data_IF_087325356501
#
_entry.id   IF_087325356501
#
_cell.length_a   1.000
_cell.length_b   1.000
_cell.length_c   1.000
_cell.angle_alpha   90.00
_cell.angle_beta   90.00
_cell.angle_gamma   90.00
#
_symmetry.space_group_name_H-M   'P 1'
#
loop_
_entity.id
_entity.type
_entity.pdbx_description
1 polymer ?
#
# COMPACT_ATOMS: atom_id res chain seq x y z
N UNK A 1 6.15 5.62 13.31
CA UNK A 1 5.12 4.50 13.39
C UNK A 1 4.52 4.21 11.97
N UNK A 2 3.77 5.25 11.41
CA UNK A 2 3.22 5.19 10.29
C UNK A 2 4.29 4.70 8.97
N UNK A 3 5.46 5.30 9.09
CA UNK A 3 6.57 4.98 8.27
C UNK A 3 7.23 3.23 8.44
N UNK A 4 7.06 3.12 9.34
CA UNK A 4 7.47 1.54 9.68
C UNK A 4 5.89 0.42 9.01
N UNK A 5 5.08 1.21 9.43
CA UNK A 5 3.85 -0.06 8.55
C UNK A 5 4.02 -0.08 7.36
N UNK A 6 4.29 1.20 6.57
CA UNK A 6 3.91 1.45 5.09
C UNK A 6 5.01 0.51 4.71
N UNK A 7 6.29 0.46 5.20
CA UNK A 7 7.26 -0.27 4.95
C UNK A 7 7.53 -1.81 5.19
N UNK A 8 6.66 -2.10 5.94
CA UNK A 8 6.02 -3.41 6.28
C UNK A 8 5.15 -3.89 5.32
N UNK A 9 4.23 -2.91 5.02
CA UNK A 9 3.41 -3.41 3.89
C UNK A 9 3.85 -3.30 2.40
N UNK A 10 5.26 -2.68 2.22
CA UNK A 10 5.58 -2.50 0.74
C UNK A 10 6.14 -4.06 0.40
N UNK A 11 7.00 -4.58 1.46
CA UNK A 11 7.58 -5.64 1.60
C UNK A 11 6.88 -6.65 1.10
N UNK A 12 5.61 -6.55 2.18
CA UNK A 12 5.13 -7.65 1.84
C UNK A 12 3.94 -7.48 0.42
N UNK A 13 3.74 -6.45 -0.23
CA UNK A 13 3.24 -6.60 -1.73
C UNK A 13 4.59 -7.00 -2.16
N UNK A 14 5.33 -6.28 -2.09
CA UNK A 14 6.60 -7.13 -2.93
C UNK A 14 7.09 -8.70 -2.99
N UNK A 15 6.57 -8.96 -1.85
CA UNK A 15 6.73 -10.47 -1.61
C UNK A 15 5.18 -11.51 -2.27
N UNK A 16 4.35 -10.81 -2.67
CA UNK A 16 3.25 -11.49 -3.20
C UNK A 16 3.60 -11.36 -4.78
N UNK A 17 3.92 -10.00 -4.89
CA UNK A 17 4.35 -10.09 -6.72
C UNK A 17 5.14 -11.28 -7.03
N UNK A 18 6.35 -11.64 -6.25
CA UNK A 18 7.36 -12.63 -6.61
C UNK A 18 6.33 -13.95 -6.11
N UNK A 19 5.79 -14.23 -5.67
CA UNK A 19 4.59 -15.50 -5.61
C UNK A 19 3.85 -15.50 -6.85
N UNK A 20 3.31 -14.46 -6.43
CA UNK A 20 2.17 -14.51 -8.13
C UNK A 20 3.08 -14.99 -9.41
N UNK A 21 4.56 -14.16 -9.42
CA UNK A 21 5.41 -14.64 -10.55
C UNK A 21 5.83 -16.31 -10.69
N UNK A 22 6.41 -16.27 -9.40
CA UNK A 22 6.34 -17.62 -9.14
C UNK A 22 5.57 -18.92 -9.94
N UNK A 23 4.30 -18.62 -9.38
CA UNK A 23 2.69 -19.43 -9.65
C UNK A 23 2.90 -19.15 -11.24
N UNK A 24 3.40 -18.32 -11.78
CA UNK A 24 2.72 -18.41 -13.44
C UNK A 24 4.10 -19.48 -14.06
N UNK A 25 5.32 -19.30 -13.31
CA UNK A 25 5.93 -19.93 -14.28
C UNK A 25 5.70 -21.50 -13.79
N UNK A 26 4.96 -21.97 -12.83
CA UNK A 26 4.70 -23.59 -12.47
C UNK A 26 3.69 -24.02 -13.52
N UNK A 27 4.17 -25.02 -14.01
CA UNK A 27 3.06 -25.82 -14.61
C UNK A 27 2.93 -27.85 -14.19
N UNK A 28 1.46 -27.90 -13.79
CA UNK A 28 0.37 -27.01 -14.65
C UNK A 28 0.40 -25.54 -13.88
N UNK A 29 -0.31 -24.81 -13.86
CA UNK A 29 -0.62 -23.47 -13.12
C UNK A 29 -1.84 -23.64 -12.37
N UNK A 30 -1.54 -23.16 -11.46
CA UNK A 30 -3.00 -22.99 -10.25
C UNK A 30 -3.54 -21.68 -10.21
N UNK A 31 -4.26 -21.61 -11.28
CA UNK A 31 -5.16 -20.26 -11.04
C UNK A 31 -5.84 -19.82 -9.84
N UNK A 32 -6.05 -20.95 -9.35
CA UNK A 32 -6.72 -20.48 -7.78
C UNK A 32 -6.15 -19.89 -7.00
N UNK A 33 -4.51 -20.93 -7.02
CA UNK A 33 -3.94 -19.99 -5.80
C UNK A 33 -3.57 -18.40 -6.67
N UNK A 34 -3.09 -18.00 -7.83
CA UNK A 34 -3.05 -16.98 -8.50
C UNK A 34 -4.22 -16.09 -7.69
N UNK A 35 -5.09 -16.54 -7.86
CA UNK A 35 -6.08 -15.86 -7.94
C UNK A 35 -6.43 -15.37 -6.29
N UNK A 36 -6.32 -16.29 -5.38
CA UNK A 36 -5.80 -16.10 -3.94
C UNK A 36 -5.00 -14.83 -3.60
N UNK A 37 -3.68 -15.20 -4.26
CA UNK A 37 -2.17 -14.31 -4.33
C UNK A 37 -2.83 -12.63 -4.58
N UNK A 38 -3.15 -12.80 -5.62
CA UNK A 38 -3.68 -11.17 -6.30
C UNK A 38 -4.70 -10.22 -5.06
N UNK A 39 -5.64 -11.43 -5.04
CA UNK A 39 -6.51 -11.33 -4.36
C UNK A 39 -5.69 -10.54 -2.61
N UNK A 40 -4.94 -11.33 -2.28
CA UNK A 40 -4.17 -10.69 -1.23
C UNK A 40 -3.54 -9.40 -1.02
N UNK A 41 -2.56 -9.39 -2.54
CA UNK A 41 -1.96 -7.85 -3.02
C UNK A 41 -3.01 -7.24 -3.13
N UNK A 42 -4.24 -7.02 -3.54
CA UNK A 42 -5.13 -6.29 -3.74
C UNK A 42 -4.93 -5.08 -2.20
N UNK A 43 -5.63 -6.10 -1.17
CA UNK A 43 -5.60 -5.93 -0.20
C UNK A 43 -4.99 -5.03 0.66
N UNK A 44 -3.67 -5.60 0.67
CA UNK A 44 -1.88 -4.60 1.24
C UNK A 44 -1.75 -3.46 0.38
N UNK A 45 -2.11 -3.73 -0.86
CA UNK A 45 -2.53 -2.24 -1.60
C UNK A 45 -3.42 -1.59 -1.25
N UNK A 46 -4.56 -1.50 -0.99
CA UNK A 46 -5.33 -0.92 -0.46
C UNK A 46 -4.76 -0.17 0.83
N UNK A 47 -3.99 -1.13 2.10
CA UNK A 47 -3.60 -0.64 3.23
C UNK A 47 -2.37 0.40 2.98
N UNK A 48 -1.57 0.13 2.19
CA UNK A 48 -0.57 0.79 1.78
C UNK A 48 -1.61 2.29 2.00
N UNK A 49 -2.40 2.45 0.32
CA UNK A 49 -2.76 3.24 -0.20
C UNK A 49 -3.37 4.33 0.95
N UNK A 50 -4.49 3.51 1.89
CA UNK A 50 -4.76 4.02 3.26
C UNK A 50 -3.84 4.86 4.58
N UNK A 51 -2.79 4.27 4.58
CA UNK A 51 -1.52 4.93 5.28
C UNK A 51 -0.92 5.93 4.96
N UNK A 52 -0.61 5.75 3.49
CA UNK A 52 0.23 7.24 2.86
C UNK A 52 -1.12 8.11 3.04
N UNK A 53 -2.14 8.05 2.98
CA UNK A 53 -3.16 9.60 2.50
C UNK A 53 -3.56 10.08 4.39
N UNK A 54 -3.45 8.68 5.42
CA UNK A 54 -3.30 8.99 6.55
C UNK A 54 -1.83 9.88 7.07
N UNK A 55 -0.70 9.50 6.34
CA UNK A 55 0.27 10.03 7.03
C UNK A 55 -0.06 11.96 5.73
N UNK A 56 -0.36 11.82 4.67
CA UNK A 56 -0.84 13.03 4.27
C UNK A 56 -1.64 13.97 5.03
N UNK A 57 -2.78 13.47 5.23
CA UNK A 57 -3.49 13.91 5.95
C UNK A 57 -2.47 14.93 7.53
N UNK A 58 -2.07 13.96 8.07
CA UNK A 58 -1.12 14.35 9.60
C UNK A 58 -0.04 15.67 9.22
N UNK A 59 0.53 15.74 8.27
CA UNK A 59 1.20 16.61 7.35
C UNK A 59 0.84 18.03 7.02
N UNK A 60 -0.35 17.30 6.36
CA UNK A 60 -1.62 18.72 6.19
C UNK A 60 -1.72 19.68 7.43
N UNK A 61 -2.39 18.96 8.38
CA UNK A 61 -2.84 19.60 9.82
C UNK A 61 -1.47 20.37 10.56
N UNK A 62 -0.46 20.08 10.24
CA UNK A 62 0.70 20.24 11.18
C UNK A 62 0.85 21.92 10.07
N UNK A 63 1.03 21.11 8.84
CA UNK A 63 0.73 22.62 7.74
C UNK A 63 0.02 23.55 7.98
N UNK A 64 -1.18 23.23 7.95
CA UNK A 64 -2.76 24.10 8.53
C UNK A 64 -2.22 25.21 10.11
N UNK A 65 -1.62 24.66 10.59
CA UNK A 65 -1.53 25.15 11.69
C UNK A 65 -0.87 26.78 11.90
N UNK A 66 0.00 26.68 10.35
CA UNK A 66 0.41 28.10 9.77
C UNK A 66 -1.06 29.07 9.16
N UNK A 67 -0.77 30.20 9.90
CA UNK A 67 -2.00 31.30 9.50
C UNK A 67 -1.77 30.83 7.68
N UNK A 68 -2.45 30.87 7.07
CA UNK A 68 -2.31 30.44 6.01
C UNK A 68 -2.58 30.72 4.95
N UNK A 69 -3.04 31.33 4.63
CA UNK A 69 -3.46 30.78 4.31
C UNK A 69 -3.40 31.11 3.68
N UNK A 70 -3.63 30.98 3.34
CA UNK A 70 -4.53 31.20 3.10
C UNK A 70 -4.85 31.53 2.40
N UNK A 71 -4.79 31.90 2.25
CA UNK A 71 -5.35 31.67 1.26
C UNK A 71 -6.27 33.07 1.29
N UNK A 72 -6.04 33.07 1.51
CA UNK A 72 -6.55 33.71 1.20
C UNK A 72 -7.33 34.30 1.25
N UNK A 73 -7.09 34.21 1.55
CA UNK A 73 -7.80 34.62 1.40
C UNK A 73 -7.59 35.15 0.80
#
# INVERSE_FOLDING_TARGET
MAQATISYLERRYTALESAIADALRQSPTDYLAIADLEYRKLIIGDEIQHNLRLAERFSKRSTITHPTRHRSI
#
